data_IF_921510024240
#
_entry.id   IF_921510024240
#
_cell.length_a   1.000
_cell.length_b   1.000
_cell.length_c   1.000
_cell.angle_alpha   90.00
_cell.angle_beta   90.00
_cell.angle_gamma   90.00
#
_symmetry.space_group_name_H-M   'P 1'
#
loop_
_entity.id
_entity.type
_entity.pdbx_description
1 polymer ?
#
# COMPACT_ATOMS: atom_id res chain seq x y z
N UNK A 1 -8.98 -5.18 -6.04
CA UNK A 1 -7.54 -6.20 -6.50
C UNK A 1 -6.85 -6.50 -5.21
N UNK A 2 -6.96 -7.44 -5.21
CA UNK A 2 -6.44 -8.48 -3.44
C UNK A 2 -4.89 -8.38 -3.21
N UNK A 3 -4.23 -7.98 -2.16
CA UNK A 3 -3.21 -8.21 -1.96
C UNK A 3 -2.22 -9.36 -2.15
N UNK A 4 -3.31 -10.89 -2.64
CA UNK A 4 -2.34 -11.99 -3.19
C UNK A 4 -2.49 -12.38 -4.78
N UNK A 5 -3.31 -10.70 -5.53
CA UNK A 5 -3.65 -10.59 -6.98
C UNK A 5 -2.53 -10.63 -7.78
N UNK A 6 -2.18 -11.73 -8.62
CA UNK A 6 -1.09 -11.91 -9.70
C UNK A 6 -0.55 -10.31 -10.12
N UNK A 7 -1.29 -9.54 -10.56
CA UNK A 7 -0.60 -8.37 -10.75
C UNK A 7 -0.16 -7.68 -9.82
N UNK A 8 -0.21 -7.95 -8.72
CA UNK A 8 0.96 -7.03 -7.75
C UNK A 8 2.25 -8.09 -7.79
N UNK A 9 2.79 -6.75 -7.95
CA UNK A 9 4.26 -7.76 -7.82
C UNK A 9 5.25 -6.50 -6.38
N UNK A 10 5.93 -7.54 -5.89
CA UNK A 10 6.64 -7.47 -4.52
C UNK A 10 7.98 -7.99 -4.53
N UNK A 11 8.66 -6.63 -3.98
CA UNK A 11 10.11 -6.65 -4.35
C UNK A 11 10.83 -6.51 -3.14
N UNK A 12 12.22 -6.84 -2.76
CA UNK A 12 12.12 -8.26 -2.92
C UNK A 12 11.03 -9.23 -2.34
N UNK A 13 11.08 -10.49 -2.53
CA UNK A 13 10.00 -10.83 -2.26
C UNK A 13 10.41 -11.77 -0.78
N UNK A 14 11.72 -11.70 -0.68
CA UNK A 14 11.52 -12.24 0.61
C UNK A 14 11.02 -10.61 1.67
N UNK A 15 11.12 -9.71 1.08
CA UNK A 15 10.54 -9.02 1.99
C UNK A 15 9.32 -8.87 2.64
N UNK A 16 8.57 -9.52 1.88
CA UNK A 16 7.00 -9.76 2.49
C UNK A 16 6.46 -10.60 3.12
N UNK A 17 5.87 -10.13 3.48
CA UNK A 17 5.45 -11.49 4.86
C UNK A 17 3.77 -11.36 4.91
N UNK A 18 2.86 -12.47 4.54
CA UNK A 18 1.37 -12.68 4.18
C UNK A 18 1.24 -12.48 5.66
N UNK A 19 0.14 -12.08 5.94
CA UNK A 19 -0.84 -12.27 7.33
C UNK A 19 -2.09 -12.28 6.62
N UNK A 20 -3.10 -11.73 7.72
CA UNK A 20 -4.69 -11.95 7.56
C UNK A 20 -5.28 -12.03 8.72
N UNK A 21 -6.23 -10.96 9.06
CA UNK A 21 -7.33 -11.45 10.02
C UNK A 21 -8.77 -11.59 9.09
N UNK A 22 -9.85 -11.89 9.99
CA UNK A 22 -10.97 -12.10 9.05
C UNK A 22 -11.65 -10.43 9.18
N UNK A 23 -11.41 -9.46 10.01
CA UNK A 23 -11.25 -7.83 9.34
C UNK A 23 -10.56 -7.41 8.39
N UNK A 24 -9.54 -7.66 7.64
CA UNK A 24 -9.31 -7.44 6.65
C UNK A 24 -9.40 -7.99 5.20
N UNK A 25 -9.68 -7.43 3.59
CA UNK A 25 -10.17 -7.59 2.46
C UNK A 25 -9.92 -9.39 2.63
N UNK A 26 -10.83 -9.92 2.46
CA UNK A 26 -10.49 -11.39 1.85
C UNK A 26 -10.08 -12.13 2.82
N UNK A 27 -9.86 -11.72 4.21
CA UNK A 27 -8.96 -12.24 5.38
C UNK A 27 -7.33 -12.17 5.45
N UNK A 28 -7.04 -11.12 4.35
CA UNK A 28 -5.33 -11.45 3.48
C UNK A 28 -4.72 -9.79 3.82
N UNK A 29 -3.83 -10.06 4.18
CA UNK A 29 -2.87 -8.89 3.95
C UNK A 29 -1.12 -9.20 4.03
N UNK A 30 -0.76 -8.23 3.29
CA UNK A 30 0.95 -7.80 2.72
C UNK A 30 1.77 -7.27 3.75
N UNK A 31 2.07 -7.31 4.17
CA UNK A 31 3.11 -6.62 5.34
C UNK A 31 4.73 -6.69 4.63
N UNK A 32 5.44 -5.30 4.42
CA UNK A 32 6.78 -5.24 4.48
C UNK A 32 7.78 -5.46 5.08
N UNK A 33 8.51 -6.16 5.81
CA UNK A 33 9.43 -5.99 6.65
C UNK A 33 10.36 -4.95 6.76
N UNK A 34 10.84 -4.05 6.01
CA UNK A 34 11.53 -3.42 5.94
C UNK A 34 12.23 -2.35 4.92
N UNK A 35 12.63 -1.04 4.96
CA UNK A 35 12.49 0.17 4.33
C UNK A 35 13.09 -0.25 2.34
N UNK A 36 12.76 0.13 1.88
CA UNK A 36 13.00 0.11 0.46
C UNK A 36 12.46 -1.24 -0.05
N UNK A 37 10.98 -1.87 0.32
CA UNK A 37 9.98 -2.92 -0.06
C UNK A 37 9.09 -2.18 -0.85
N UNK A 38 9.13 -2.34 -1.93
CA UNK A 38 7.58 -2.25 -3.09
C UNK A 38 7.38 -3.74 -3.45
N UNK A 39 5.68 -2.83 -3.66
CA UNK A 39 4.40 -3.21 -4.13
C UNK A 39 4.23 -2.28 -5.95
N UNK A 40 4.41 -3.24 -6.62
CA UNK A 40 3.75 -2.32 -8.07
C UNK A 40 2.80 -3.11 -8.56
N UNK A 41 1.50 -2.36 -8.80
CA UNK A 41 0.47 -3.07 -9.59
C UNK A 41 0.56 -1.73 -11.10
N UNK A 42 0.96 -2.58 -12.51
CA UNK A 42 -0.08 -1.73 -13.05
C UNK A 42 -1.06 -2.61 -13.52
N UNK A 43 -2.34 -1.60 -13.87
CA UNK A 43 -3.54 -1.78 -14.84
C UNK A 43 -3.58 -1.36 -15.98
N UNK A 44 -4.31 -1.87 -17.58
CA UNK A 44 -3.99 -1.32 -18.83
C UNK A 44 -5.31 -0.54 -18.85
N UNK A 45 -6.52 -0.39 -18.11
CA UNK A 45 -7.88 0.44 -18.56
C UNK A 45 -8.10 0.68 -17.08
N UNK A 46 -8.37 1.99 -17.28
CA UNK A 46 -9.09 2.84 -15.50
C UNK A 46 -8.55 4.09 -15.38
N UNK A 47 -9.42 4.58 -14.38
CA UNK A 47 -9.42 6.27 -14.64
C UNK A 47 -9.21 6.66 -13.27
N UNK A 48 -8.87 5.82 -12.09
CA UNK A 48 -8.93 6.37 -11.04
C UNK A 48 -8.35 4.94 -10.09
N UNK A 49 -7.84 4.87 -9.05
CA UNK A 49 -6.62 3.78 -7.94
C UNK A 49 -7.11 4.46 -6.16
N UNK A 50 -7.08 3.55 -5.84
CA UNK A 50 -7.05 3.23 -4.71
C UNK A 50 -6.51 2.40 -3.75
N UNK A 51 -5.89 2.70 -2.14
CA UNK A 51 -5.20 1.51 -2.13
C UNK A 51 -5.68 1.57 -0.58
N UNK A 52 -5.99 0.84 0.23
CA UNK A 52 -7.06 0.23 1.18
C UNK A 52 -5.67 -0.56 1.95
N UNK A 53 -5.61 -0.84 3.63
CA UNK A 53 -5.41 -1.30 4.26
C UNK A 53 -4.97 -0.88 5.74
N UNK A 54 -4.56 -2.16 6.34
CA UNK A 54 -4.55 -1.86 8.02
C UNK A 54 -3.70 -0.99 8.41
N UNK A 55 -3.41 -0.10 9.36
CA UNK A 55 -2.45 0.57 9.46
C UNK A 55 -2.44 1.18 10.79
N UNK A 56 -1.75 1.39 12.10
CA UNK A 56 -1.80 1.62 13.47
C UNK A 56 -0.87 2.61 13.94
N UNK A 57 -1.20 3.59 14.70
CA UNK A 57 -0.03 4.54 15.12
C UNK A 57 0.85 3.99 15.51
N UNK A 58 2.11 4.44 14.74
CA UNK A 58 3.77 4.11 14.16
C UNK A 58 4.22 3.16 13.95
N UNK A 59 3.02 2.93 13.03
CA UNK A 59 3.16 1.89 11.92
C UNK A 59 4.21 2.68 10.89
N UNK A 60 5.24 1.63 9.79
CA UNK A 60 6.03 2.82 8.93
C UNK A 60 5.34 3.83 7.87
N UNK A 61 6.07 4.69 7.86
CA UNK A 61 5.48 5.98 6.19
C UNK A 61 5.94 4.72 4.68
N UNK A 62 4.96 5.27 4.28
CA UNK A 62 4.68 4.44 3.05
C UNK A 62 4.82 5.88 1.89
N UNK A 63 4.94 5.41 1.09
CA UNK A 63 5.38 6.35 -0.36
C UNK A 63 4.97 5.82 -1.68
N UNK A 64 3.67 6.86 -2.04
CA UNK A 64 3.42 6.15 -3.05
C UNK A 64 3.55 6.92 -4.39
N UNK A 65 3.75 6.19 -5.75
CA UNK A 65 4.20 7.00 -6.75
C UNK A 65 3.26 6.36 -8.12
N UNK A 66 2.25 7.10 -8.48
CA UNK A 66 1.67 6.83 -9.52
C UNK A 66 2.17 7.44 -10.99
N UNK A 67 2.78 6.47 -12.30
CA UNK A 67 3.06 6.78 -12.64
C UNK A 67 4.44 7.09 -12.48
N UNK A 68 5.36 8.56 -13.17
CA UNK A 68 6.08 8.82 -12.78
C UNK A 68 5.94 10.36 -11.94
N UNK A 69 5.13 10.46 -11.70
CA UNK A 69 4.62 11.76 -11.22
C UNK A 69 5.26 11.54 -9.52
N UNK A 70 4.53 12.64 -8.68
CA UNK A 70 4.92 13.15 -7.31
C UNK A 70 4.75 12.37 -6.54
N UNK A 71 5.85 11.78 -5.16
CA UNK A 71 5.10 10.85 -4.48
C UNK A 71 3.99 11.38 -3.23
N UNK A 72 2.96 10.91 -3.20
CA UNK A 72 1.92 10.98 -2.10
C UNK A 72 2.65 10.21 -0.95
N UNK A 73 2.85 10.89 0.08
CA UNK A 73 3.35 9.97 1.45
C UNK A 73 2.39 9.83 2.45
N UNK A 74 2.36 8.72 3.04
CA UNK A 74 1.57 8.27 4.25
C UNK A 74 1.86 7.72 5.20
N UNK A 75 1.41 8.97 6.33
CA UNK A 75 2.37 8.59 7.56
C UNK A 75 0.83 8.66 8.89
N UNK A 76 1.15 6.88 9.35
CA UNK A 76 0.37 6.45 10.20
C UNK A 76 0.56 7.11 11.55
N UNK A 77 1.51 7.93 11.69
CA UNK A 77 1.30 8.37 13.47
C UNK A 77 0.26 9.77 13.49
N UNK A 78 -0.54 9.89 12.38
CA UNK A 78 -1.54 10.44 12.30
C UNK A 78 -3.13 9.93 13.09
N UNK A 79 -3.17 8.64 12.86
CA UNK A 79 -3.97 7.71 13.77
C UNK A 79 -3.93 8.14 14.81
N UNK A 80 -5.45 7.56 15.28
CA UNK A 80 -5.85 7.86 16.81
C UNK A 80 -6.20 6.45 17.71
N UNK A 81 -6.56 5.39 16.54
CA UNK A 81 -6.45 4.35 17.22
C UNK A 81 -5.49 3.00 16.35
N UNK A 82 -5.50 1.60 17.08
CA UNK A 82 -5.01 0.29 16.91
C UNK A 82 -5.95 -0.38 16.10
N UNK A 83 -5.37 -1.20 15.69
CA UNK A 83 -6.05 -1.87 14.41
C UNK A 83 -7.09 -1.39 13.76
N UNK A 84 -6.49 -0.41 12.96
CA UNK A 84 -7.30 0.39 11.77
C UNK A 84 -7.52 -0.19 10.57
N UNK A 85 -8.57 -1.68 10.59
CA UNK A 85 -8.71 -2.08 8.82
C UNK A 85 -9.44 -1.36 8.02
N UNK A 86 -9.27 -1.65 6.96
CA UNK A 86 -9.98 -0.68 5.52
C UNK A 86 -9.71 0.47 5.58
N UNK A 87 -8.02 1.31 6.17
CA UNK A 87 -7.65 2.76 5.88
C UNK A 87 -7.49 3.21 4.99
N UNK A 88 -8.61 4.14 3.63
CA UNK A 88 -7.22 4.89 2.77
C UNK A 88 -6.22 5.28 3.13
N UNK A 89 -4.95 4.65 2.28
CA UNK A 89 -3.80 4.83 2.58
C UNK A 89 -3.53 6.05 1.32
N UNK A 90 -3.98 5.71 0.57
CA UNK A 90 -4.10 6.62 -1.06
C UNK A 90 -5.13 6.35 -2.02
N UNK A 91 -5.38 7.43 -2.50
CA UNK A 91 -6.50 7.79 -3.84
C UNK A 91 -5.62 8.70 -4.60
N UNK A 92 -5.77 8.10 -6.27
CA UNK A 92 -5.39 9.01 -7.25
C UNK A 92 -6.80 10.45 -6.95
N UNK A 93 -6.25 11.39 -8.07
CA UNK A 93 -7.15 12.29 -8.69
C UNK A 93 -7.57 11.36 -10.10
N UNK A 94 -8.84 11.97 -10.79
CA UNK A 94 -9.26 11.42 -12.03
C UNK A 94 -8.00 11.46 -13.04
N UNK A 95 -7.78 10.18 -13.39
CA UNK A 95 -6.78 9.46 -14.35
C UNK A 95 -7.84 9.76 -16.17
N UNK A 96 -6.90 10.15 -16.97
CA UNK A 96 -6.62 9.43 -18.31
C UNK A 96 -7.76 7.94 -18.06
N UNK A 97 -8.44 7.55 -19.17
CA UNK A 97 -8.32 6.20 -19.73
C UNK A 97 -7.21 5.81 -20.39
N UNK A 98 -6.51 4.49 -19.33
CA UNK A 98 -5.53 3.94 -20.06
C UNK A 98 -4.53 3.51 -18.99
N UNK A 99 -3.02 2.71 -19.58
CA UNK A 99 -2.43 2.33 -18.76
C UNK A 99 -1.51 3.18 -17.54
N UNK A 100 -1.40 2.64 -16.27
CA UNK A 100 -0.85 3.45 -14.77
C UNK A 100 -0.08 2.47 -14.65
N UNK A 101 0.46 2.73 -13.67
CA UNK A 101 1.85 2.15 -12.65
C UNK A 101 1.58 2.57 -11.36
N UNK A 102 1.06 2.32 -10.38
CA UNK A 102 1.34 2.26 -8.90
C UNK A 102 2.89 1.71 -8.51
N UNK A 103 3.67 2.72 -7.79
CA UNK A 103 4.64 1.69 -6.64
C UNK A 103 4.25 2.32 -5.88
N UNK A 104 3.84 1.34 -4.65
CA UNK A 104 4.52 1.26 -2.78
C UNK A 104 5.37 1.43 -2.78
N UNK A 105 5.94 1.92 -1.95
CA UNK A 105 7.16 1.79 -1.02
C UNK A 105 7.77 2.11 0.77
N UNK A 106 7.82 1.17 1.31
CA UNK A 106 8.19 1.18 2.48
C UNK A 106 9.38 2.60 2.73
N UNK A 107 9.26 3.58 3.03
CA UNK A 107 10.53 4.73 3.40
C UNK A 107 10.93 5.06 4.96
N UNK A 108 10.21 4.11 5.62
CA UNK A 108 10.95 4.25 7.36
C UNK A 108 10.48 2.85 7.85
N UNK A 109 11.19 2.87 8.73
CA UNK A 109 10.75 1.38 9.78
C UNK A 109 9.50 2.30 11.25
N UNK A 110 8.71 1.38 11.14
CA UNK A 110 8.05 0.85 12.18
C UNK A 110 8.54 1.62 13.50
N UNK A 111 7.92 2.68 14.01
CA UNK A 111 8.03 3.17 15.03
C UNK A 111 7.32 2.43 16.90
N UNK A 112 7.94 2.06 17.36
CA UNK A 112 7.69 1.60 18.86
C UNK A 112 7.00 2.83 19.56
N UNK A 113 5.90 3.20 19.55
CA UNK A 113 5.30 4.26 20.16
C UNK A 113 4.75 3.56 22.15
#
# INVERSE_FOLDING_TARGET
>A
VDDRDLRIQYSPTTGWKQGGVFDEYSGTTMTASGINQTATLSFQEGTSIAVYGTADPGEPTMSFVLDHGVPFVFNATSLSSRNTHHQLLFASDTLTDGQHTLVLTQTSAQINL
#
